data_IF_981316302802
#
_entry.id   IF_981316302802
#
_cell.length_a   1.000
_cell.length_b   1.000
_cell.length_c   1.000
_cell.angle_alpha   90.00
_cell.angle_beta   90.00
_cell.angle_gamma   90.00
#
_symmetry.space_group_name_H-M   'P 1'
#
loop_
_entity.id
_entity.type
_entity.pdbx_description
1 polymer ?
#
# COMPACT_ATOMS: atom_id res chain seq x y z
N UNK A 1 7.56 21.43 56.10
CA UNK A 1 7.34 19.89 56.21
C UNK A 1 6.40 19.39 55.56
N UNK A 2 6.38 18.77 54.39
CA UNK A 2 5.42 18.39 53.37
C UNK A 2 4.35 17.08 54.74
N UNK A 3 3.01 17.32 54.74
CA UNK A 3 2.20 17.05 55.32
C UNK A 3 1.86 15.45 54.57
N UNK A 4 2.24 14.36 55.83
CA UNK A 4 2.29 12.98 55.17
C UNK A 4 0.91 12.59 54.73
N UNK A 5 0.52 12.28 53.37
CA UNK A 5 -0.99 11.85 53.43
C UNK A 5 -1.14 10.41 53.28
N UNK A 6 -2.10 9.75 53.80
CA UNK A 6 -2.41 8.22 53.31
C UNK A 6 -3.29 8.72 51.47
N UNK A 7 -3.25 7.66 50.79
CA UNK A 7 -3.70 7.33 49.44
C UNK A 7 -5.04 7.40 49.45
N UNK A 8 -5.66 6.85 50.24
CA UNK A 8 -6.82 6.46 50.62
C UNK A 8 -7.65 8.17 50.82
N UNK A 9 -6.60 8.89 51.12
CA UNK A 9 -7.09 10.83 51.81
C UNK A 9 -7.18 11.60 50.65
N UNK A 10 -6.52 11.10 49.56
CA UNK A 10 -6.68 11.76 48.16
C UNK A 10 -7.77 11.45 47.65
N UNK A 11 -7.90 9.66 47.69
CA UNK A 11 -9.27 9.65 46.81
C UNK A 11 -10.11 10.15 47.49
N UNK A 12 -10.40 9.97 48.91
CA UNK A 12 -11.69 10.46 49.61
C UNK A 12 -11.58 12.05 49.01
N UNK A 13 -10.76 12.75 48.72
CA UNK A 13 -10.59 14.03 48.40
C UNK A 13 -11.58 14.48 46.87
N UNK A 14 -11.34 13.79 46.57
CA UNK A 14 -11.90 13.99 44.85
C UNK A 14 -13.36 13.16 44.91
N UNK A 15 -13.80 12.29 46.06
CA UNK A 15 -15.24 12.16 46.05
C UNK A 15 -16.35 12.25 45.72
N UNK A 16 -16.78 11.86 44.43
CA UNK A 16 -17.89 12.64 44.15
C UNK A 16 -17.90 13.79 42.86
N UNK A 17 -16.98 13.96 42.19
CA UNK A 17 -16.06 15.05 41.39
C UNK A 17 -16.09 14.04 40.45
N UNK A 18 -16.42 14.61 38.69
CA UNK A 18 -15.73 13.93 37.49
C UNK A 18 -14.92 14.23 37.30
N UNK A 19 -13.91 13.93 37.61
CA UNK A 19 -12.26 14.37 37.42
C UNK A 19 -11.38 13.30 35.95
N UNK A 20 -11.46 13.73 34.79
CA UNK A 20 -11.22 13.10 34.09
C UNK A 20 -9.97 13.08 33.60
N UNK A 21 -8.82 14.34 34.48
CA UNK A 21 -7.55 14.43 34.21
C UNK A 21 -6.68 14.94 35.39
N UNK A 22 -5.83 14.44 35.67
CA UNK A 22 -4.83 15.26 37.13
C UNK A 22 -3.81 15.79 36.18
N UNK A 23 -3.01 16.84 35.55
CA UNK A 23 -2.31 17.87 34.80
C UNK A 23 -1.64 18.08 35.67
N UNK A 24 0.18 17.97 35.74
CA UNK A 24 1.06 18.93 36.34
C UNK A 24 0.97 18.67 37.74
N UNK A 25 0.78 17.35 37.96
CA UNK A 25 0.83 16.76 39.35
C UNK A 25 2.26 16.05 39.35
N UNK A 26 3.25 16.32 40.45
CA UNK A 26 4.34 15.38 40.73
C UNK A 26 4.21 14.69 42.12
N UNK A 27 4.34 13.48 42.34
CA UNK A 27 4.58 12.64 43.41
C UNK A 27 5.49 12.35 43.67
N UNK A 28 6.17 12.93 44.79
CA UNK A 28 7.56 12.74 45.37
C UNK A 28 7.52 12.11 46.75
N UNK A 29 7.96 10.59 46.91
CA UNK A 29 8.14 9.58 47.60
C UNK A 29 8.17 8.72 47.78
N UNK A 30 9.01 7.35 49.19
CA UNK A 30 9.40 6.11 48.74
C UNK A 30 8.14 5.74 48.72
N UNK A 31 7.74 4.67 47.66
CA UNK A 31 6.86 4.08 47.72
C UNK A 31 7.42 2.53 48.32
N UNK A 32 6.65 2.17 49.33
CA UNK A 32 6.75 1.25 49.73
C UNK A 32 5.49 -0.27 49.61
N UNK A 33 5.34 -1.17 48.59
CA UNK A 33 4.67 -1.82 48.06
C UNK A 33 4.98 -2.89 49.00
N UNK A 34 4.11 -3.10 49.99
CA UNK A 34 3.34 -4.23 51.10
C UNK A 34 2.58 -5.69 50.62
N UNK A 35 3.69 -6.49 50.50
CA UNK A 35 3.10 -7.81 49.64
C UNK A 35 2.52 -8.95 50.44
N UNK A 36 2.48 -8.48 51.84
CA UNK A 36 1.83 -9.48 52.69
C UNK A 36 0.36 -9.60 52.51
N UNK A 37 -0.35 -9.36 51.49
CA UNK A 37 -1.77 -9.88 51.15
C UNK A 37 -1.82 -10.27 49.92
N UNK A 38 -1.27 -11.74 50.19
CA UNK A 38 -1.28 -12.47 48.71
C UNK A 38 -2.97 -12.94 48.38
N UNK A 39 -3.78 -12.14 49.41
CA UNK A 39 -5.24 -12.95 49.01
C UNK A 39 -6.07 -12.14 48.62
N UNK A 40 -6.39 -11.63 47.54
CA UNK A 40 -7.86 -11.38 47.26
C UNK A 40 -8.35 -9.64 46.59
N UNK A 41 -6.69 -9.30 46.92
CA UNK A 41 -6.77 -7.69 46.72
C UNK A 41 -6.42 -7.13 45.45
N UNK A 42 -5.77 -7.95 44.53
CA UNK A 42 -5.35 -7.31 43.30
C UNK A 42 -7.07 -7.24 42.23
N UNK A 43 -6.58 -6.08 41.10
CA UNK A 43 -7.45 -5.95 39.99
C UNK A 43 -7.28 -6.96 39.36
N UNK A 44 -8.61 -7.68 38.90
CA UNK A 44 -8.88 -8.70 38.47
C UNK A 44 -8.14 -8.86 36.96
N UNK A 45 -7.97 -7.91 36.21
CA UNK A 45 -6.87 -7.86 34.96
C UNK A 45 -5.52 -7.56 35.15
N UNK A 46 -4.72 -7.16 36.38
CA UNK A 46 -3.28 -7.04 36.92
C UNK A 46 -3.01 -8.62 37.60
N UNK A 47 -4.18 -9.16 38.34
CA UNK A 47 -4.27 -10.98 38.23
C UNK A 47 -3.68 -11.90 37.48
N UNK A 48 -4.54 -11.36 36.48
CA UNK A 48 -4.60 -12.71 35.19
C UNK A 48 -3.49 -12.49 34.30
N UNK A 49 -3.37 -10.95 34.00
CA UNK A 49 -1.61 -10.78 33.84
C UNK A 49 -0.45 -11.47 34.23
N UNK A 50 -0.53 -11.07 35.56
CA UNK A 50 1.09 -11.72 36.44
C UNK A 50 0.89 -13.27 36.22
N UNK A 51 -0.70 -13.73 36.27
CA UNK A 51 -1.05 -15.34 36.39
C UNK A 51 -0.14 -15.74 34.94
N UNK A 52 -0.88 -15.27 33.80
CA UNK A 52 -0.23 -15.49 32.66
C UNK A 52 1.37 -15.76 32.46
N UNK A 53 2.02 -14.42 32.96
CA UNK A 53 3.24 -13.98 33.05
C UNK A 53 3.99 -15.28 33.56
N UNK A 54 3.70 -15.49 34.83
CA UNK A 54 4.12 -17.00 35.64
C UNK A 54 3.92 -18.34 34.98
N UNK A 55 3.06 -18.32 34.21
CA UNK A 55 3.12 -19.62 33.18
C UNK A 55 4.02 -19.78 32.03
N UNK A 56 3.97 -18.62 31.79
CA UNK A 56 4.81 -18.64 30.28
C UNK A 56 6.19 -18.93 31.18
N UNK A 57 6.88 -18.02 31.99
CA UNK A 57 8.21 -17.85 33.23
C UNK A 57 8.36 -19.49 33.21
N UNK A 58 7.18 -20.43 34.14
CA UNK A 58 7.00 -21.92 34.12
C UNK A 58 7.66 -22.74 33.04
N UNK A 59 6.86 -22.64 31.65
CA UNK A 59 6.88 -23.08 30.25
C UNK A 59 8.87 -22.73 29.96
N UNK A 60 8.90 -21.31 30.17
CA UNK A 60 10.51 -21.41 29.99
C UNK A 60 11.65 -22.29 30.64
N UNK A 61 11.04 -22.43 32.49
CA UNK A 61 12.19 -23.54 33.04
C UNK A 61 12.19 -24.61 32.43
N UNK A 62 10.96 -24.94 32.51
CA UNK A 62 10.74 -26.91 32.23
C UNK A 62 11.23 -26.91 30.92
N UNK A 63 11.46 -25.89 29.90
CA UNK A 63 12.56 -26.55 28.63
C UNK A 63 13.91 -26.01 28.87
N UNK A 64 14.53 -25.45 29.66
CA UNK A 64 15.89 -25.41 30.43
C UNK A 64 15.97 -26.81 31.04
N UNK A 65 15.09 -26.55 31.88
CA UNK A 65 15.66 -28.33 32.78
C UNK A 65 15.42 -29.83 31.60
N UNK A 66 14.76 -29.79 30.77
CA UNK A 66 14.49 -30.79 29.63
C UNK A 66 15.88 -30.50 28.61
N UNK A 67 16.61 -29.46 28.60
CA UNK A 67 18.19 -29.05 28.18
C UNK A 67 19.16 -29.75 28.58
N UNK A 68 19.24 -29.67 30.16
CA UNK A 68 20.07 -30.59 31.05
C UNK A 68 18.88 -32.26 31.50
N UNK A 69 18.27 -32.79 30.40
CA UNK A 69 18.02 -34.36 30.20
C UNK A 69 17.24 -34.61 31.59
N UNK A 70 16.45 -33.50 32.06
CA UNK A 70 15.59 -33.94 33.33
C UNK A 70 14.14 -34.07 32.92
N UNK A 71 13.49 -35.21 33.00
CA UNK A 71 12.57 -35.23 32.23
C UNK A 71 11.33 -34.69 32.78
N UNK A 72 11.06 -33.65 32.54
CA UNK A 72 9.73 -32.99 32.84
C UNK A 72 8.66 -33.21 31.89
N UNK A 73 7.50 -33.64 32.42
CA UNK A 73 6.73 -34.17 31.64
C UNK A 73 5.62 -32.64 31.24
N UNK A 74 5.69 -32.55 29.74
CA UNK A 74 5.13 -31.38 28.82
C UNK A 74 3.64 -31.70 29.16
N UNK A 75 3.15 -31.72 29.83
CA UNK A 75 1.57 -31.77 29.60
C UNK A 75 1.03 -30.46 28.97
N UNK A 76 0.31 -30.61 27.86
CA UNK A 76 -0.27 -30.01 27.08
C UNK A 76 -1.05 -29.01 27.90
N UNK A 77 -1.25 -27.43 27.30
CA UNK A 77 -1.93 -26.74 28.65
C UNK A 77 -3.36 -26.93 28.41
N UNK A 78 -3.62 -27.17 29.53
CA UNK A 78 -5.32 -26.85 29.62
C UNK A 78 -5.48 -25.49 29.44
N UNK A 79 -6.15 -25.54 28.36
CA UNK A 79 -6.31 -23.82 27.20
C UNK A 79 -6.50 -23.31 28.93
N UNK A 80 -6.17 -22.19 29.18
CA UNK A 80 -6.77 -21.48 30.09
C UNK A 80 -8.11 -21.03 30.86
N UNK A 81 -8.70 -21.74 31.46
CA UNK A 81 -10.30 -21.16 31.61
C UNK A 81 -10.21 -19.65 31.96
N UNK A 82 -10.83 -19.29 30.66
CA UNK A 82 -11.03 -17.77 30.72
C UNK A 82 -11.87 -17.61 32.23
N UNK A 83 -10.92 -16.81 33.04
CA UNK A 83 -11.30 -16.65 34.36
C UNK A 83 -13.23 -15.51 34.46
N UNK A 84 -14.12 -15.78 35.06
CA UNK A 84 -15.25 -14.87 34.32
C UNK A 84 -14.97 -13.28 34.58
N UNK A 85 -14.15 -13.50 35.62
CA UNK A 85 -13.52 -11.68 35.90
C UNK A 85 -12.98 -11.30 34.28
N UNK A 86 -12.37 -12.47 33.30
CA UNK A 86 -11.92 -11.36 32.18
C UNK A 86 -12.99 -11.30 30.75
N UNK A 87 -14.51 -11.48 31.67
CA UNK A 87 -15.34 -11.49 30.41
C UNK A 87 -15.43 -9.66 30.64
N UNK A 88 -15.17 -9.06 29.18
CA UNK A 88 -15.15 -8.05 28.93
C UNK A 88 -16.58 -7.21 29.44
N UNK A 89 -16.12 -5.98 30.70
CA UNK A 89 -16.94 -5.68 31.20
C UNK A 89 -18.49 -5.49 30.16
N UNK A 90 -19.45 -5.54 31.10
CA UNK A 90 -20.89 -5.73 30.21
C UNK A 90 -20.75 -4.23 29.85
N UNK A 91 -20.72 -3.36 29.26
CA UNK A 91 -20.86 -2.38 28.82
C UNK A 91 -22.55 -1.85 28.48
N UNK A 92 -23.04 -1.44 29.75
CA UNK A 92 -24.48 -1.31 30.09
C UNK A 92 -24.44 0.02 28.96
N UNK A 93 -24.24 -0.25 27.75
CA UNK A 93 -25.37 0.80 27.15
C UNK A 93 -24.37 2.13 26.82
N UNK A 94 -23.90 1.75 25.58
CA UNK A 94 -23.03 2.52 25.00
C UNK A 94 -23.99 3.55 24.48
N UNK A 95 -23.32 4.92 24.38
CA UNK A 95 -24.01 6.27 24.46
C UNK A 95 -24.44 5.43 23.07
N UNK A 96 -25.64 5.99 22.38
CA UNK A 96 -25.77 5.64 20.93
C UNK A 96 -24.87 7.19 20.33
N UNK A 97 -24.09 6.93 19.36
CA UNK A 97 -23.66 7.83 18.33
C UNK A 97 -24.20 7.77 16.96
N UNK A 98 -25.09 8.69 16.67
CA UNK A 98 -25.40 8.92 15.47
C UNK A 98 -24.15 9.24 14.35
N UNK A 99 -23.26 8.14 13.78
CA UNK A 99 -22.29 9.05 12.58
C UNK A 99 -23.28 9.56 11.12
N UNK A 100 -23.03 10.72 10.98
CA UNK A 100 -23.79 11.98 10.34
C UNK A 100 -22.43 12.29 9.13
N UNK A 101 -22.47 11.86 8.09
CA UNK A 101 -21.64 12.66 6.87
C UNK A 101 -22.53 13.44 6.67
N UNK A 102 -21.74 14.51 6.01
CA UNK A 102 -22.59 15.61 5.10
C UNK A 102 -22.60 14.87 3.51
N UNK A 103 -23.95 14.65 3.44
CA UNK A 103 -24.40 13.92 2.36
C UNK A 103 -24.06 15.04 1.15
N UNK A 104 -23.44 14.91 0.02
CA UNK A 104 -23.15 15.37 -0.86
C UNK A 104 -24.41 15.21 -1.93
N UNK A 105 -25.28 16.59 -2.11
CA UNK A 105 -26.45 15.47 -2.71
C UNK A 105 -26.71 15.37 -4.21
N UNK A 106 -25.22 15.79 -4.96
CA UNK A 106 -25.03 15.95 -6.46
C UNK A 106 -23.20 15.61 -6.72
N UNK A 107 -22.65 14.39 -7.13
CA UNK A 107 -21.77 14.55 -7.75
C UNK A 107 -21.76 14.64 -9.48
N UNK A 108 -21.40 15.77 -9.83
CA UNK A 108 -21.23 16.76 -11.19
C UNK A 108 -20.52 15.79 -12.12
N UNK A 109 -19.57 15.15 -11.86
CA UNK A 109 -18.52 13.90 -12.67
C UNK A 109 -18.35 12.99 -11.96
N UNK A 110 -17.87 12.17 -13.38
CA UNK A 110 -17.49 11.04 -12.93
C UNK A 110 -16.35 10.90 -13.08
N UNK A 111 -15.70 9.98 -12.51
CA UNK A 111 -14.10 9.72 -13.03
C UNK A 111 -14.38 8.87 -14.50
N UNK A 112 -13.20 8.77 -15.60
CA UNK A 112 -13.59 8.14 -16.63
C UNK A 112 -12.92 6.72 -16.30
N UNK A 113 -13.81 5.80 -16.71
CA UNK A 113 -13.17 4.37 -17.01
C UNK A 113 -12.10 3.69 -17.89
N UNK A 114 -10.84 2.94 -17.63
CA UNK A 114 -10.39 2.96 -18.12
C UNK A 114 -9.78 1.84 -18.25
N UNK A 115 -9.93 0.97 -19.82
CA UNK A 115 -9.59 -0.64 -19.78
C UNK A 115 -7.97 -1.02 -20.18
N UNK A 116 -7.62 -1.36 -19.43
CA UNK A 116 -6.45 -1.82 -19.50
C UNK A 116 -6.08 -3.61 -19.78
N UNK A 117 -5.04 -4.12 -21.07
CA UNK A 117 -5.02 -5.26 -21.26
C UNK A 117 -5.85 -5.79 -22.43
N UNK A 118 -5.84 -5.67 -23.49
CA UNK A 118 -6.64 -6.53 -24.48
C UNK A 118 -6.63 -7.92 -24.38
N UNK A 119 -7.68 -8.71 -24.42
CA UNK A 119 -7.98 -10.19 -24.66
C UNK A 119 -8.02 -10.74 -25.92
N UNK A 120 -7.98 -11.94 -26.66
CA UNK A 120 -7.87 -12.45 -27.90
C UNK A 120 -9.39 -11.76 -28.38
N UNK A 121 -10.62 -11.64 -27.40
CA UNK A 121 -11.36 -11.10 -27.95
C UNK A 121 -11.38 -9.39 -28.43
N UNK A 122 -10.47 -9.12 -28.09
CA UNK A 122 -10.35 -7.19 -28.51
C UNK A 122 -8.59 -7.24 -29.68
N UNK A 123 -8.18 -8.41 -29.95
CA UNK A 123 -7.00 -8.75 -30.71
C UNK A 123 -5.69 -8.72 -30.28
N UNK A 124 -5.67 -8.65 -28.65
CA UNK A 124 -4.47 -8.98 -27.90
C UNK A 124 -4.27 -10.20 -27.22
N UNK A 125 -3.11 -10.68 -26.24
CA UNK A 125 -3.23 -12.02 -25.79
C UNK A 125 -3.24 -12.14 -24.25
N UNK A 126 -3.61 -10.95 -23.29
CA UNK A 126 -3.65 -10.88 -22.42
C UNK A 126 -5.09 -12.28 -21.92
N UNK A 127 -4.84 -12.61 -20.78
CA UNK A 127 -6.03 -13.40 -20.22
C UNK A 127 -7.48 -13.04 -19.69
N UNK A 128 -6.88 -11.89 -19.17
CA UNK A 128 -8.04 -10.47 -18.68
C UNK A 128 -7.74 -9.07 -19.14
N UNK A 129 -8.90 -8.75 -18.97
CA UNK A 129 -9.04 -6.79 -18.96
C UNK A 129 -8.88 -6.67 -17.85
N UNK A 130 -8.13 -5.53 -17.10
CA UNK A 130 -8.22 -4.56 -16.09
C UNK A 130 -8.98 -3.50 -16.62
N UNK A 131 -10.27 -2.94 -15.42
CA UNK A 131 -10.57 -1.66 -15.68
C UNK A 131 -10.45 -0.70 -14.25
N UNK A 132 -9.79 0.48 -14.65
CA UNK A 132 -9.48 0.84 -13.86
C UNK A 132 -10.60 2.62 -13.65
N UNK A 133 -10.88 3.24 -12.62
CA UNK A 133 -11.99 4.14 -12.26
C UNK A 133 -13.51 4.02 -12.62
N UNK A 134 -13.96 4.81 -12.75
CA UNK A 134 -15.84 4.60 -12.91
C UNK A 134 -15.84 5.13 -11.47
N UNK A 135 -15.77 5.87 -10.78
CA UNK A 135 -16.06 5.75 -9.57
C UNK A 135 -17.15 7.15 -9.70
N UNK A 136 -17.83 7.62 -8.73
CA UNK A 136 -18.95 8.51 -8.72
C UNK A 136 -19.26 8.99 -7.47
N UNK A 137 -18.31 9.09 -6.37
CA UNK A 137 -18.05 9.70 -5.17
C UNK A 137 -16.49 9.52 -4.77
N UNK A 138 -16.29 10.37 -3.52
CA UNK A 138 -15.14 9.88 -2.91
C UNK A 138 -14.89 8.17 -2.82
N UNK A 139 -13.58 8.24 -2.16
CA UNK A 139 -12.96 6.37 -2.23
C UNK A 139 -13.68 6.02 -1.13
N UNK A 140 -14.70 4.93 -0.80
CA UNK A 140 -15.23 4.21 -0.52
C UNK A 140 -16.37 5.17 0.31
N UNK A 141 -16.89 6.27 -0.22
CA UNK A 141 -18.21 6.73 0.38
C UNK A 141 -19.27 6.10 0.24
N UNK A 142 -20.39 6.27 1.25
CA UNK A 142 -21.51 5.75 0.48
C UNK A 142 -22.90 5.96 -0.78
N UNK A 143 -22.01 7.58 -1.45
CA UNK A 143 -22.57 8.04 -1.75
C UNK A 143 -23.10 7.28 -3.02
N UNK A 144 -22.11 6.33 -3.71
CA UNK A 144 -21.83 5.51 -4.48
C UNK A 144 -20.93 4.41 -4.91
N UNK A 145 -21.52 3.22 -5.16
CA UNK A 145 -21.03 2.07 -5.63
C UNK A 145 -19.06 2.66 -6.34
N UNK A 146 -18.20 1.77 -5.99
CA UNK A 146 -16.91 1.51 -6.25
C UNK A 146 -16.88 0.67 -7.58
N UNK A 147 -17.12 1.09 -8.70
CA UNK A 147 -17.35 -0.32 -9.92
C UNK A 147 -16.40 -0.95 -10.36
N UNK A 148 -14.82 -0.12 -9.80
CA UNK A 148 -13.50 -0.94 -9.89
C UNK A 148 -13.08 -0.88 -9.13
N UNK A 149 -12.46 -2.44 -8.70
CA UNK A 149 -11.53 -1.97 -7.30
C UNK A 149 -10.13 -1.91 -7.80
N UNK A 150 -8.84 -1.45 -6.18
CA UNK A 150 -8.11 -0.86 -6.88
C UNK A 150 -7.46 -1.75 -7.09
N UNK A 151 -6.35 -1.62 -8.26
CA UNK A 151 -5.00 -2.85 -8.51
C UNK A 151 -3.62 -2.99 -8.30
N UNK A 152 -2.86 -3.96 -8.61
CA UNK A 152 -1.55 -3.66 -7.54
C UNK A 152 -0.87 -4.41 -9.17
N UNK A 153 0.24 -3.48 -9.39
CA UNK A 153 1.36 -3.57 -10.41
C UNK A 153 2.35 -4.12 -9.59
N UNK A 154 3.40 -4.96 -9.97
CA UNK A 154 4.34 -5.39 -9.27
C UNK A 154 5.77 -5.16 -10.14
N UNK A 155 6.74 -4.29 -10.15
CA UNK A 155 7.52 -4.07 -10.64
C UNK A 155 9.04 -5.14 -11.22
N UNK A 156 9.11 -5.05 -12.39
CA UNK A 156 9.96 -5.39 -12.87
C UNK A 156 11.39 -5.19 -13.82
N UNK A 157 12.49 -5.34 -13.74
CA UNK A 157 13.12 -4.63 -14.43
C UNK A 157 13.87 -5.24 -15.45
N UNK A 158 14.16 -4.91 -16.33
CA UNK A 158 15.21 -5.42 -17.51
C UNK A 158 16.59 -5.62 -17.42
N UNK A 159 17.11 -5.65 -16.18
CA UNK A 159 18.26 -6.04 -16.09
C UNK A 159 18.43 -5.90 -14.48
N UNK A 160 19.21 -6.88 -13.94
CA UNK A 160 20.04 -6.93 -12.54
C UNK A 160 19.59 -5.73 -11.69
N UNK A 161 19.24 -5.21 -10.51
CA UNK A 161 19.30 -3.91 -9.40
C UNK A 161 19.89 -3.89 -8.66
N UNK A 162 20.50 -3.10 -7.86
CA UNK A 162 20.31 -3.21 -6.46
C UNK A 162 19.05 -2.99 -5.88
N UNK A 163 18.91 -3.88 -4.97
CA UNK A 163 17.59 -3.59 -4.18
C UNK A 163 18.25 -4.77 -2.57
N UNK A 164 17.25 -3.43 -1.59
CA UNK A 164 17.93 -3.49 -0.13
C UNK A 164 17.01 -5.32 -0.15
N UNK A 165 18.24 -5.73 0.88
CA UNK A 165 18.27 -6.98 1.28
C UNK A 165 17.05 -7.99 1.72
N UNK A 166 15.80 -7.01 2.52
CA UNK A 166 14.74 -7.49 2.29
C UNK A 166 13.62 -7.63 1.44
N UNK A 167 13.74 -7.05 0.32
CA UNK A 167 13.16 -7.01 -0.97
C UNK A 167 13.63 -8.03 -1.93
N UNK A 168 15.06 -8.23 -1.82
CA UNK A 168 15.98 -9.05 -2.30
C UNK A 168 16.04 -10.39 -2.81
N UNK A 169 15.81 -10.84 -0.96
CA UNK A 169 15.78 -12.03 -0.72
C UNK A 169 14.30 -12.85 -1.84
N UNK A 170 13.10 -12.11 -1.59
CA UNK A 170 12.35 -12.88 -2.54
C UNK A 170 12.70 -12.93 -4.18
N UNK A 171 13.45 -12.30 -4.48
CA UNK A 171 13.53 -12.24 -5.93
C UNK A 171 15.01 -12.77 -6.90
N UNK A 172 15.83 -13.15 -5.27
CA UNK A 172 16.94 -13.08 -5.87
C UNK A 172 17.41 -14.03 -7.05
N UNK A 173 16.76 -15.11 -7.28
CA UNK A 173 16.86 -16.44 -8.47
C UNK A 173 15.96 -16.02 -9.62
N UNK A 174 15.41 -14.79 -9.94
CA UNK A 174 14.58 -14.32 -10.81
C UNK A 174 15.46 -12.85 -11.67
N UNK A 175 15.96 -12.12 -10.74
CA UNK A 175 16.77 -11.22 -11.20
C UNK A 175 17.24 -10.82 -12.45
N UNK A 176 17.60 -11.88 -12.78
CA UNK A 176 18.40 -11.84 -13.99
C UNK A 176 17.59 -12.44 -15.55
N UNK A 177 15.67 -12.49 -15.22
CA UNK A 177 15.08 -12.95 -16.14
C UNK A 177 13.69 -12.45 -15.91
N UNK A 178 13.89 -11.12 -16.66
CA UNK A 178 12.24 -10.45 -16.59
C UNK A 178 11.45 -11.06 -16.89
N UNK A 179 10.78 -12.36 -17.41
CA UNK A 179 9.76 -13.36 -17.88
C UNK A 179 9.62 -13.95 -16.13
N UNK A 180 10.53 -14.14 -15.78
CA UNK A 180 10.65 -15.15 -14.59
C UNK A 180 10.12 -14.44 -13.65
N UNK A 181 10.84 -13.01 -13.52
CA UNK A 181 10.73 -12.47 -12.58
C UNK A 181 9.36 -11.72 -12.25
N UNK A 182 8.48 -11.56 -13.86
CA UNK A 182 7.03 -11.26 -13.83
C UNK A 182 6.26 -12.13 -13.38
N UNK A 183 6.46 -13.68 -14.21
CA UNK A 183 6.15 -14.80 -13.47
C UNK A 183 5.75 -14.98 -12.17
N UNK A 184 6.87 -14.75 -11.39
CA UNK A 184 6.67 -14.79 -9.89
C UNK A 184 6.02 -13.81 -9.47
N UNK A 185 5.60 -12.50 -9.96
CA UNK A 185 5.09 -11.83 -9.21
C UNK A 185 3.91 -12.08 -9.58
N UNK A 186 3.10 -12.78 -10.59
CA UNK A 186 2.10 -12.95 -10.51
C UNK A 186 1.86 -14.42 -9.98
N UNK A 187 2.21 -15.43 -9.98
CA UNK A 187 1.87 -16.77 -9.10
C UNK A 187 2.25 -16.78 -8.08
N UNK A 188 3.07 -16.39 -7.29
CA UNK A 188 3.24 -15.93 -5.90
C UNK A 188 2.98 -14.80 -5.40
N UNK A 189 2.95 -13.36 -5.99
CA UNK A 189 2.72 -12.28 -5.45
C UNK A 189 0.95 -11.81 -5.39
N UNK A 190 0.66 -12.24 -6.22
CA UNK A 190 -0.80 -12.08 -6.95
C UNK A 190 -0.59 -10.49 -7.84
N UNK A 191 -0.10 -9.78 -8.38
CA UNK A 191 -0.06 -9.44 -9.22
C UNK A 191 -1.41 -9.22 -9.99
N UNK A 192 -1.93 -7.76 -9.85
CA UNK A 192 -2.72 -7.81 -11.15
C UNK A 192 -2.49 -7.12 -12.34
N UNK A 193 -1.16 -6.67 -12.40
CA UNK A 193 -0.69 -6.14 -13.64
C UNK A 193 1.01 -5.75 -13.13
N UNK A 194 1.96 -6.10 -14.67
CA UNK A 194 2.96 -5.75 -14.24
C UNK A 194 3.26 -4.34 -14.62
N UNK A 195 4.67 -4.12 -14.02
CA UNK A 195 5.16 -2.99 -14.65
C UNK A 195 6.81 -3.21 -15.17
N UNK A 196 6.87 -3.27 -16.16
CA UNK A 196 8.16 -3.49 -16.88
C UNK A 196 9.09 -2.00 -17.07
N UNK A 197 10.12 -1.74 -15.73
CA UNK A 197 11.06 -0.65 -16.17
C UNK A 197 12.22 -1.04 -17.36
N UNK A 198 12.32 -0.67 -18.07
CA UNK A 198 13.53 -0.41 -19.24
C UNK A 198 14.30 0.14 -19.15
N UNK A 199 14.92 -0.13 -17.62
CA UNK A 199 16.05 1.12 -16.74
C UNK A 199 17.54 0.58 -17.61
N UNK A 200 18.11 -0.13 -18.51
CA UNK A 200 18.91 -0.62 -18.90
C UNK A 200 19.13 0.66 -20.09
N UNK A 201 18.19 1.61 -20.67
CA UNK A 201 18.13 2.37 -21.44
C UNK A 201 19.05 3.52 -21.23
N UNK A 202 18.67 3.68 -19.80
CA UNK A 202 19.57 4.82 -19.71
C UNK A 202 21.18 5.11 -20.12
N UNK A 203 21.51 5.58 -20.97
CA UNK A 203 23.01 6.24 -21.25
C UNK A 203 24.05 6.10 -20.36
N UNK A 204 23.34 6.05 -19.36
CA UNK A 204 24.79 6.61 -18.03
C UNK A 204 24.56 4.85 -17.15
N UNK A 205 24.28 4.02 -17.41
CA UNK A 205 23.69 2.94 -17.02
C UNK A 205 24.25 1.59 -17.87
N UNK A 206 24.02 1.29 -18.62
CA UNK A 206 23.98 0.88 -19.74
C UNK A 206 23.79 0.90 -21.69
N UNK A 207 23.05 2.00 -21.64
CA UNK A 207 22.81 2.82 -23.43
C UNK A 207 21.96 1.92 -23.87
N UNK A 208 21.25 0.82 -23.31
CA UNK A 208 20.62 -0.28 -24.60
C UNK A 208 19.96 0.27 -25.17
N UNK A 209 20.03 -0.01 -26.83
CA UNK A 209 19.08 0.57 -28.21
C UNK A 209 17.72 -0.05 -27.40
N UNK A 210 16.73 0.74 -28.27
CA UNK A 210 15.22 0.73 -27.85
C UNK A 210 15.09 -0.81 -28.48
N UNK A 211 15.48 -1.04 -29.52
CA UNK A 211 15.40 -2.38 -30.20
C UNK A 211 15.88 -3.51 -29.45
N UNK A 212 16.89 -3.46 -28.50
CA UNK A 212 16.79 -4.29 -27.91
C UNK A 212 16.00 -4.28 -26.21
N UNK A 213 16.33 -3.18 -25.84
CA UNK A 213 15.19 -3.38 -24.86
C UNK A 213 13.34 -3.60 -24.81
N UNK A 214 13.14 -3.55 -26.25
CA UNK A 214 11.98 -3.84 -26.68
C UNK A 214 11.64 -5.50 -26.81
N UNK A 215 12.98 -6.26 -26.73
CA UNK A 215 12.70 -7.84 -26.60
C UNK A 215 12.48 -8.08 -25.37
N UNK A 216 13.03 -7.36 -24.11
CA UNK A 216 12.25 -7.91 -23.08
C UNK A 216 10.45 -7.48 -22.53
N UNK A 217 10.37 -6.33 -23.71
CA UNK A 217 8.68 -6.15 -22.96
C UNK A 217 7.56 -7.67 -24.50
N UNK A 218 8.73 -7.75 -24.73
CA UNK A 218 7.83 -9.61 -25.69
C UNK A 218 8.48 -10.63 -24.79
N UNK A 219 9.09 -10.45 -23.76
CA UNK A 219 9.70 -11.86 -23.34
C UNK A 219 8.53 -11.66 -22.00
N UNK A 220 8.07 -10.71 -21.63
CA UNK A 220 7.43 -10.09 -20.14
C UNK A 220 6.03 -10.49 -21.09
N UNK A 221 5.53 -10.15 -22.02
CA UNK A 221 3.85 -10.37 -22.20
C UNK A 221 4.29 -11.82 -22.83
N UNK A 222 4.93 -12.39 -23.27
CA UNK A 222 4.82 -13.70 -23.37
C UNK A 222 5.11 -14.84 -22.11
N UNK A 223 5.68 -13.97 -21.03
CA UNK A 223 5.14 -14.85 -19.75
C UNK A 223 4.46 -14.83 -19.04
N UNK A 224 3.67 -13.77 -18.97
CA UNK A 224 2.56 -13.68 -18.10
C UNK A 224 1.04 -13.11 -18.95
N UNK A 225 0.15 -13.63 -18.67
CA UNK A 225 -1.33 -13.36 -19.02
C UNK A 225 -1.52 -11.97 -18.63
N UNK A 226 -1.54 -11.05 -17.63
CA UNK A 226 -2.02 -10.20 -16.65
C UNK A 226 -1.57 -8.83 -18.13
N UNK A 227 -2.18 -7.87 -17.38
CA UNK A 227 -1.98 -6.57 -18.15
C UNK A 227 -0.68 -5.90 -17.49
N UNK A 228 0.05 -5.22 -18.76
CA UNK A 228 1.22 -4.27 -18.41
C UNK A 228 1.70 -3.34 -18.86
N UNK A 229 2.12 -2.35 -17.99
CA UNK A 229 2.62 -0.92 -17.98
C UNK A 229 3.99 -0.53 -18.27
N UNK A 230 4.39 -0.24 -19.47
CA UNK A 230 5.70 -0.05 -19.85
C UNK A 230 6.56 0.93 -19.52
N UNK A 231 7.71 1.02 -18.38
CA UNK A 231 8.35 2.04 -17.90
C UNK A 231 9.59 2.61 -19.03
N UNK A 232 10.00 3.37 -18.82
CA UNK A 232 11.17 3.86 -19.54
C UNK A 232 12.65 4.04 -18.70
N UNK A 233 13.95 4.48 -18.78
CA UNK A 233 15.33 4.59 -17.80
C UNK A 233 14.40 5.98 -16.87
N UNK A 234 13.87 7.02 -17.46
CA UNK A 234 13.13 8.06 -17.13
C UNK A 234 14.16 9.33 -17.50
N UNK A 235 14.57 8.72 -18.53
CA UNK A 235 15.65 9.46 -19.63
C UNK A 235 14.74 10.46 -20.57
N UNK A 236 14.62 11.56 -20.66
CA UNK A 236 14.01 12.69 -21.44
C UNK A 236 14.27 12.90 -23.07
N UNK A 237 15.52 12.59 -23.59
CA UNK A 237 15.72 11.64 -24.85
C UNK A 237 15.55 11.15 -25.52
N UNK A 238 15.64 9.43 -24.28
CA UNK A 238 15.56 8.54 -24.47
C UNK A 238 14.05 7.82 -25.09
N UNK A 239 13.27 8.09 -23.98
CA UNK A 239 12.20 7.38 -23.49
C UNK A 239 11.73 7.43 -24.41
N UNK A 240 11.53 8.42 -25.35
CA UNK A 240 10.32 8.70 -26.12
C UNK A 240 10.28 7.67 -27.36
N UNK A 241 11.43 7.49 -27.59
CA UNK A 241 12.25 6.71 -28.45
C UNK A 241 11.80 4.98 -28.35
N UNK A 242 12.85 5.02 -27.08
CA UNK A 242 12.37 3.29 -26.14
C UNK A 242 11.20 3.18 -25.79
N UNK A 243 9.99 3.77 -25.76
CA UNK A 243 8.31 3.77 -25.37
C UNK A 243 7.82 3.47 -27.10
N UNK A 244 7.83 4.36 -27.75
CA UNK A 244 7.97 4.12 -28.97
C UNK A 244 7.43 2.40 -29.52
N UNK A 245 9.26 2.08 -29.64
CA UNK A 245 9.74 1.05 -29.91
C UNK A 245 8.96 -0.36 -29.02
N UNK A 246 9.06 0.36 -27.78
CA UNK A 246 8.06 -0.96 -26.93
C UNK A 246 6.66 -0.97 -27.47
N UNK A 247 5.78 0.01 -27.65
CA UNK A 247 4.81 -0.22 -28.21
C UNK A 247 4.24 -0.74 -29.29
N UNK A 248 5.81 -0.54 -30.19
CA UNK A 248 5.12 -1.38 -31.58
C UNK A 248 5.05 -3.08 -31.30
N UNK A 249 6.04 -2.96 -30.17
CA UNK A 249 6.17 -4.46 -30.33
C UNK A 249 5.22 -5.56 -29.58
N UNK A 250 4.15 -4.77 -28.76
CA UNK A 250 3.19 -4.80 -28.03
C UNK A 250 2.33 -4.54 -28.66
N UNK A 251 2.21 -3.97 -29.83
CA UNK A 251 0.91 -3.90 -30.51
C UNK A 251 -0.28 -4.14 -30.09
N UNK A 252 -1.52 -3.39 -29.95
CA UNK A 252 -2.57 -4.37 -29.78
C UNK A 252 -2.86 -4.96 -28.59
N UNK A 253 -2.25 -4.85 -27.73
CA UNK A 253 -2.22 -5.26 -26.07
C UNK A 253 -3.15 -4.74 -25.33
N UNK A 254 -2.78 -3.18 -25.43
CA UNK A 254 -3.30 -2.30 -24.67
C UNK A 254 -2.78 -1.92 -23.52
N UNK A 255 -1.38 -2.21 -23.71
CA UNK A 255 -0.40 -1.78 -22.37
C UNK A 255 -0.30 -0.08 -21.91
N UNK A 256 -0.18 0.01 -20.76
CA UNK A 256 -0.34 1.30 -20.27
C UNK A 256 1.63 1.93 -20.57
N UNK A 257 1.53 2.84 -21.57
CA UNK A 257 3.17 3.63 -21.48
C UNK A 257 3.44 4.73 -20.28
N UNK A 258 4.38 4.46 -19.30
CA UNK A 258 4.66 4.93 -18.53
C UNK A 258 6.10 5.83 -18.87
N UNK A 259 6.04 7.05 -19.44
CA UNK A 259 5.08 8.02 -18.97
C UNK A 259 4.91 9.21 -19.92
N UNK A 260 3.97 9.77 -20.22
CA UNK A 260 3.86 11.14 -20.89
C UNK A 260 4.64 12.00 -20.20
N UNK A 261 4.82 13.28 -19.95
CA UNK A 261 5.57 14.37 -18.79
C UNK A 261 5.17 15.28 -20.09
N UNK A 262 5.29 16.89 -18.98
CA UNK A 262 5.55 18.23 -19.75
C UNK A 262 7.28 18.03 -20.11
N UNK A 263 7.82 17.49 -18.91
CA UNK A 263 9.75 17.42 -19.44
C UNK A 263 10.08 16.34 -20.50
N UNK A 264 9.21 15.60 -20.69
CA UNK A 264 9.28 14.65 -21.81
C UNK A 264 8.56 15.20 -23.29
N UNK A 265 9.12 14.01 -24.29
CA UNK A 265 7.86 14.76 -25.83
C UNK A 265 6.97 13.67 -25.45
N UNK A 266 6.03 14.39 -24.99
CA UNK A 266 4.33 13.54 -24.63
C UNK A 266 3.57 13.20 -25.89
N UNK A 267 4.29 14.19 -27.06
CA UNK A 267 3.47 13.93 -27.88
C UNK A 267 3.63 12.74 -28.74
N UNK A 268 5.36 12.82 -28.70
CA UNK A 268 5.63 11.40 -29.29
C UNK A 268 5.18 10.22 -29.12
N UNK A 269 5.52 10.11 -27.42
CA UNK A 269 4.54 9.18 -26.57
C UNK A 269 3.22 8.48 -26.94
N UNK A 270 2.46 10.16 -26.75
CA UNK A 270 0.72 9.88 -27.11
C UNK A 270 0.28 9.72 -28.53
N UNK A 271 1.11 9.99 -29.78
CA UNK A 271 1.19 8.90 -31.25
C UNK A 271 1.06 7.87 -30.79
N UNK A 272 2.52 7.18 -30.51
CA UNK A 272 3.10 5.77 -30.41
C UNK A 272 1.84 5.39 -29.57
N UNK A 273 1.58 5.81 -28.50
CA UNK A 273 0.14 5.04 -27.98
C UNK A 273 -0.85 4.90 -28.89
N UNK A 274 -1.64 6.21 -29.62
CA UNK A 274 -2.28 5.53 -30.44
C UNK A 274 -2.50 4.80 -31.54
N UNK A 275 -1.13 5.17 -32.13
CA UNK A 275 -0.99 3.95 -33.21
C UNK A 275 -0.71 2.55 -32.86
N UNK A 276 -0.54 2.10 -31.76
CA UNK A 276 -0.34 0.70 -31.53
C UNK A 276 -1.39 0.55 -30.63
N UNK A 277 -2.26 0.98 -30.28
CA UNK A 277 -3.69 0.77 -29.41
C UNK A 277 -3.20 0.41 -27.91
N UNK A 278 -2.72 1.63 -27.54
CA UNK A 278 -1.96 1.54 -26.22
C UNK A 278 -2.39 2.82 -25.25
N UNK A 279 -2.20 2.81 -23.88
CA UNK A 279 -3.27 3.79 -22.93
C UNK A 279 -2.03 4.65 -22.67
N UNK A 280 -2.19 6.00 -22.22
CA UNK A 280 -0.79 6.69 -21.86
C UNK A 280 -1.08 7.50 -20.22
N UNK A 281 0.25 7.02 -19.42
CA UNK A 281 -0.06 7.38 -18.50
C UNK A 281 0.94 8.57 -18.28
N UNK A 282 0.17 9.85 -17.77
CA UNK A 282 -0.04 11.25 -18.12
C UNK A 282 0.66 11.57 -16.41
N UNK A 283 2.09 11.97 -16.20
CA UNK A 283 3.03 11.87 -15.49
C UNK A 283 3.46 13.04 -14.99
N UNK A 284 2.85 13.79 -13.99
CA UNK A 284 3.50 15.16 -12.95
C UNK A 284 4.32 14.89 -12.15
N UNK A 285 4.99 16.11 -11.05
CA UNK A 285 5.54 16.21 -10.50
C UNK A 285 4.95 17.13 -8.97
N UNK A 286 3.75 16.40 -8.40
CA UNK A 286 3.06 16.93 -7.24
C UNK A 286 2.62 18.38 -7.59
N UNK A 287 1.91 18.92 -8.84
CA UNK A 287 1.39 19.83 -9.42
C UNK A 287 0.37 20.16 -9.98
N UNK A 288 -0.74 19.70 -9.55
CA UNK A 288 -2.12 19.97 -10.40
C UNK A 288 -2.26 20.78 -11.40
N UNK A 289 -2.00 21.87 -11.35
CA UNK A 289 -1.49 22.67 -12.49
C UNK A 289 -1.18 22.24 -14.26
N UNK A 290 0.07 21.50 -13.66
CA UNK A 290 0.74 20.90 -14.51
C UNK A 290 -0.02 19.36 -15.08
N UNK A 291 -0.71 18.79 -14.07
CA UNK A 291 -1.42 17.72 -14.31
C UNK A 291 -2.51 18.22 -15.39
N UNK A 292 -3.10 19.13 -14.99
CA UNK A 292 -4.61 20.05 -16.13
C UNK A 292 -3.51 20.15 -17.13
N UNK A 293 -2.91 20.96 -17.17
CA UNK A 293 -1.76 20.89 -18.48
C UNK A 293 -1.56 20.11 -19.39
N UNK A 294 -0.83 18.93 -18.55
CA UNK A 294 -0.34 17.70 -19.52
C UNK A 294 -2.17 17.08 -20.26
N UNK A 295 -2.68 16.57 -19.40
CA UNK A 295 -4.09 16.24 -19.77
C UNK A 295 -4.81 16.88 -21.14
N UNK A 296 -4.66 18.52 -20.84
CA UNK A 296 -5.73 19.33 -21.72
C UNK A 296 -4.54 18.83 -22.83
N UNK A 297 -3.17 18.69 -22.97
CA UNK A 297 -2.27 18.82 -24.45
C UNK A 297 -2.55 17.50 -24.60
N UNK A 298 -2.20 16.37 -24.06
CA UNK A 298 -3.08 15.09 -24.46
C UNK A 298 -4.43 14.91 -25.18
N UNK A 299 -5.42 15.14 -24.64
CA UNK A 299 -6.82 15.43 -24.91
C UNK A 299 -6.93 16.06 -26.45
N UNK A 300 -6.01 17.46 -26.03
CA UNK A 300 -6.33 18.81 -27.04
C UNK A 300 -5.53 18.96 -28.56
N UNK A 301 -4.08 18.49 -28.80
CA UNK A 301 -3.23 18.86 -29.45
C UNK A 301 -2.89 17.29 -29.86
N UNK A 302 -2.49 15.90 -29.06
CA UNK A 302 -2.79 14.39 -29.34
C UNK A 302 -3.65 13.99 -29.32
N UNK A 303 -4.87 14.53 -29.28
CA UNK A 303 -6.23 13.15 -29.42
C UNK A 303 -6.25 12.25 -28.74
N UNK A 304 -5.78 12.15 -27.88
CA UNK A 304 -5.75 11.31 -26.69
C UNK A 304 -7.25 11.25 -26.17
N UNK A 305 -8.10 10.17 -26.50
CA UNK A 305 -9.35 9.75 -25.77
C UNK A 305 -9.37 9.96 -23.68
N UNK A 306 -10.35 10.54 -23.90
CA UNK A 306 -10.02 10.59 -22.19
C UNK A 306 -10.06 9.43 -21.06
N UNK A 307 -10.43 8.47 -22.02
CA UNK A 307 -10.74 6.73 -21.56
C UNK A 307 -9.61 6.07 -21.94
N UNK A 308 -8.10 6.59 -22.49
CA UNK A 308 -7.04 6.69 -22.23
C UNK A 308 -6.32 6.85 -21.68
N UNK A 309 -6.74 8.05 -20.74
CA UNK A 309 -4.95 8.63 -20.04
C UNK A 309 -5.39 8.05 -18.30
N UNK A 310 -4.51 7.79 -17.79
CA UNK A 310 -4.23 7.57 -16.18
C UNK A 310 -3.30 8.33 -15.64
N UNK A 311 -3.86 9.30 -14.85
CA UNK A 311 -3.36 10.77 -14.06
C UNK A 311 -1.85 9.76 -13.10
N UNK A 312 -0.51 10.28 -13.14
CA UNK A 312 0.08 10.08 -11.87
C UNK A 312 0.96 11.53 -11.32
N UNK A 313 -0.38 11.86 -10.32
CA UNK A 313 0.61 13.03 -10.05
C UNK A 313 1.95 12.80 -8.98
N UNK A 314 2.55 12.08 -9.34
CA UNK A 314 3.49 11.54 -8.37
C UNK A 314 3.50 11.19 -6.74
N UNK A 315 3.87 10.12 -6.01
CA UNK A 315 3.57 9.95 -4.64
C UNK A 315 5.03 9.85 -4.31
N UNK A 316 4.50 10.17 -3.07
CA UNK A 316 5.67 10.43 -2.18
C UNK A 316 5.86 9.44 -0.52
N UNK A 317 6.60 8.75 -0.46
CA UNK A 317 7.23 7.53 0.63
C UNK A 317 6.64 8.32 1.66
N UNK A 318 5.97 7.27 3.24
CA UNK A 318 5.51 7.71 4.82
C UNK A 318 6.91 8.23 5.02
N UNK A 319 6.58 9.69 5.70
CA UNK A 319 7.30 10.20 6.07
C UNK A 319 8.41 11.19 5.27
N UNK A 320 8.24 11.11 3.80
CA UNK A 320 8.80 12.01 2.86
C UNK A 320 7.62 13.04 1.95
N UNK A 321 6.89 13.34 2.52
CA UNK A 321 5.83 14.04 1.69
C UNK A 321 4.65 13.25 1.21
N UNK A 322 4.42 12.44 1.79
CA UNK A 322 2.95 11.80 1.42
C UNK A 322 1.77 12.19 1.86
N UNK A 323 1.84 13.91 2.90
CA UNK A 323 0.74 14.27 3.08
C UNK A 323 0.39 15.47 1.86
N UNK A 324 1.69 15.51 1.50
CA UNK A 324 1.26 16.58 -0.07
C UNK A 324 0.49 15.87 -1.04
N UNK A 325 1.37 14.68 -1.56
CA UNK A 325 0.86 13.74 -2.54
C UNK A 325 -0.71 13.45 -2.09
N UNK A 326 -0.71 13.39 -0.95
CA UNK A 326 -2.00 12.71 -0.69
C UNK A 326 -3.33 13.76 -0.85
N UNK A 327 -2.83 15.11 -0.35
CA UNK A 327 -3.83 16.39 -0.70
C UNK A 327 -3.78 16.62 -2.19
N UNK A 328 -3.18 16.54 -2.85
CA UNK A 328 -2.79 16.47 -4.41
C UNK A 328 -3.81 15.61 -5.02
N UNK A 329 -4.14 14.35 -4.56
CA UNK A 329 -5.28 13.50 -5.48
C UNK A 329 -6.78 13.59 -4.78
N UNK A 330 -6.72 14.15 -3.21
CA UNK A 330 -7.81 14.42 -3.01
C UNK A 330 -8.45 15.24 -3.77
N UNK A 331 -7.39 16.69 -4.32
CA UNK A 331 -8.62 17.56 -5.14
C UNK A 331 -8.32 16.99 -6.21
N UNK A 332 -7.37 16.23 -6.72
CA UNK A 332 -7.60 15.74 -8.35
C UNK A 332 -9.07 14.61 -8.06
N UNK A 333 -9.65 14.31 -7.63
CA UNK A 333 -10.76 13.58 -6.82
C UNK A 333 -12.14 14.47 -7.09
N UNK A 334 -12.13 15.59 -6.34
CA UNK A 334 -13.02 16.29 -6.12
C UNK A 334 -12.88 17.50 -7.49
#
# INVERSE_FOLDING_TARGET
MAKKMKLSDITNMFAGMDVEALEGVTIEGDIEIDLGGLGGGFDPMLAAALGQESAVLAQHFARIAGMFGYPVGIGAPAAPAISPALAAPKLKDLIPAKFDVANIAEWATQIQEVPIGNTSADGGSRGKRVLVGGEKALPFFPDAPMPNRNQVTIDVFDMRIGLAKAVKENYDEVMDSPGEWAKKNVEKFNADMITIHLISTDPLVKDTPPKEAAKTVEEVLQAVDVPIAIGGSGNPQKDPEVLARAAEVAEGERCLLASASLNLDYAAIAEAALKYDHDVLSWTQLDMNAQKELNRKLMKQCNVPRDRIIMDPTTAALGYGLDYAYTNMERIRL
#
